data_IF_017735125589
#
_entry.id   IF_017735125589
#
_cell.length_a   1.000
_cell.length_b   1.000
_cell.length_c   1.000
_cell.angle_alpha   90.00
_cell.angle_beta   90.00
_cell.angle_gamma   90.00
#
_symmetry.space_group_name_H-M   'P 1'
#
loop_
_entity.id
_entity.type
_entity.pdbx_description
1 polymer ?
#
# COMPACT_ATOMS: atom_id res chain seq x y z
N UNK A 1 -38.74 -18.90 -42.19
CA UNK A 1 -37.71 -17.90 -41.28
C UNK A 1 -38.31 -17.82 -40.36
N UNK A 2 -37.90 -17.30 -39.05
CA UNK A 2 -37.16 -16.48 -38.04
C UNK A 2 -36.97 -17.15 -36.46
N UNK A 3 -35.73 -17.53 -36.76
CA UNK A 3 -35.15 -18.10 -35.42
C UNK A 3 -34.19 -16.79 -35.27
N UNK A 4 -34.35 -15.70 -35.38
CA UNK A 4 -32.90 -14.50 -35.59
C UNK A 4 -33.96 -13.64 -34.53
N UNK A 5 -35.11 -14.02 -33.96
CA UNK A 5 -35.26 -12.90 -32.89
C UNK A 5 -35.36 -13.36 -31.89
N UNK A 6 -34.72 -14.68 -31.48
CA UNK A 6 -34.72 -15.42 -29.91
C UNK A 6 -33.08 -14.70 -29.64
N UNK A 7 -32.27 -15.19 -30.14
CA UNK A 7 -30.68 -14.71 -30.38
C UNK A 7 -30.51 -13.23 -29.58
N UNK A 8 -30.88 -12.54 -30.44
CA UNK A 8 -30.90 -11.05 -30.28
C UNK A 8 -31.19 -10.19 -29.36
N UNK A 9 -32.62 -10.75 -28.83
CA UNK A 9 -33.17 -10.60 -27.95
C UNK A 9 -32.43 -10.75 -26.27
N UNK A 10 -31.91 -12.60 -26.53
CA UNK A 10 -30.94 -12.88 -25.51
C UNK A 10 -29.87 -12.13 -25.04
N UNK A 11 -29.35 -12.02 -26.38
CA UNK A 11 -27.89 -11.12 -26.10
C UNK A 11 -28.21 -9.98 -25.71
N UNK A 12 -29.11 -8.67 -26.50
CA UNK A 12 -29.35 -7.81 -25.71
C UNK A 12 -29.91 -7.46 -24.46
N UNK A 13 -30.09 -8.47 -23.38
CA UNK A 13 -30.50 -8.39 -21.93
C UNK A 13 -28.96 -9.09 -21.09
N UNK A 14 -28.60 -10.05 -21.80
CA UNK A 14 -27.27 -10.28 -20.97
C UNK A 14 -25.85 -9.89 -20.97
N UNK A 15 -25.92 -9.23 -22.74
CA UNK A 15 -24.58 -8.21 -22.64
C UNK A 15 -24.44 -7.18 -21.50
N UNK A 16 -25.71 -6.36 -21.07
CA UNK A 16 -25.02 -5.03 -20.41
C UNK A 16 -24.89 -6.18 -18.72
N UNK A 17 -25.37 -7.69 -18.27
CA UNK A 17 -25.34 -7.86 -17.34
C UNK A 17 -23.52 -8.58 -17.04
N UNK A 18 -23.08 -8.80 -18.58
CA UNK A 18 -21.95 -9.34 -18.70
C UNK A 18 -21.26 -7.93 -18.25
N UNK A 19 -21.15 -7.01 -18.92
CA UNK A 19 -20.17 -5.92 -19.16
C UNK A 19 -20.38 -5.34 -17.49
N UNK A 20 -21.23 -5.50 -16.96
CA UNK A 20 -21.79 -5.08 -15.44
C UNK A 20 -20.47 -5.64 -14.64
N UNK A 21 -20.76 -6.93 -14.83
CA UNK A 21 -19.53 -8.00 -14.22
C UNK A 21 -18.06 -7.95 -14.12
N UNK A 22 -17.90 -7.61 -15.57
CA UNK A 22 -16.77 -7.21 -15.99
C UNK A 22 -16.18 -5.61 -15.49
N UNK A 23 -16.80 -4.93 -15.62
CA UNK A 23 -16.75 -3.67 -14.49
C UNK A 23 -16.26 -3.47 -13.31
N UNK A 24 -17.29 -4.61 -12.38
CA UNK A 24 -17.10 -4.66 -11.29
C UNK A 24 -15.33 -6.25 -10.53
N UNK A 25 -15.27 -7.08 -11.79
CA UNK A 25 -14.42 -7.61 -11.66
C UNK A 25 -12.63 -6.68 -11.86
N UNK A 26 -13.19 -5.57 -12.91
CA UNK A 26 -11.74 -4.81 -12.94
C UNK A 26 -11.57 -3.79 -11.91
N UNK A 27 -12.84 -3.51 -11.25
CA UNK A 27 -12.91 -2.60 -9.81
C UNK A 27 -12.29 -3.17 -8.58
N UNK A 28 -12.52 -4.51 -8.18
CA UNK A 28 -12.16 -5.36 -7.44
C UNK A 28 -10.54 -6.00 -7.74
N UNK A 29 -10.16 -6.11 -8.79
CA UNK A 29 -9.06 -6.57 -9.22
C UNK A 29 -7.71 -5.09 -9.02
N UNK A 30 -8.57 -3.97 -9.66
CA UNK A 30 -7.51 -2.94 -9.41
C UNK A 30 -6.97 -2.44 -7.94
N UNK A 31 -8.25 -2.88 -7.14
CA UNK A 31 -7.99 -2.31 -5.55
C UNK A 31 -7.74 -3.61 -5.27
N UNK A 32 -7.27 -5.02 -5.23
CA UNK A 32 -6.59 -5.80 -4.57
C UNK A 32 -4.76 -5.92 -4.52
N UNK A 33 -4.94 -5.34 -6.26
CA UNK A 33 -3.48 -5.20 -6.74
C UNK A 33 -2.46 -4.13 -5.48
N UNK A 34 -3.62 -2.99 -5.73
CA UNK A 34 -3.38 -1.85 -5.00
C UNK A 34 -2.76 -1.80 -3.41
N UNK A 35 -3.78 -3.11 -2.99
CA UNK A 35 -3.64 -3.45 -1.23
C UNK A 35 -2.31 -4.22 -1.00
N UNK A 36 -2.24 -4.94 -2.16
CA UNK A 36 -1.04 -5.91 -1.95
C UNK A 36 -0.13 -5.13 -2.26
N UNK A 37 0.06 -4.08 -3.08
CA UNK A 37 1.61 -3.44 -3.20
C UNK A 37 1.62 -2.15 -2.07
N UNK A 38 0.34 -1.65 -1.41
CA UNK A 38 0.67 -0.60 -0.15
C UNK A 38 1.12 -1.51 0.72
N UNK A 39 0.36 -2.87 1.12
CA UNK A 39 1.07 -3.87 2.14
C UNK A 39 2.49 -4.32 2.11
N UNK A 40 3.28 -4.28 0.86
CA UNK A 40 4.39 -4.62 0.23
C UNK A 40 5.44 -3.25 0.79
N UNK A 41 4.94 -2.93 0.27
CA UNK A 41 5.38 -1.25 0.85
C UNK A 41 5.41 -0.56 1.60
N UNK A 42 4.75 -1.04 2.89
CA UNK A 42 4.55 -0.54 3.89
C UNK A 42 5.79 -1.86 4.56
N UNK A 43 5.32 -3.17 4.18
CA UNK A 43 6.68 -3.72 4.66
C UNK A 43 8.29 -3.24 4.80
N UNK A 44 8.35 -3.30 3.26
CA UNK A 44 9.91 -2.60 2.84
C UNK A 44 10.44 -1.28 3.61
N UNK A 45 9.07 -0.47 3.47
CA UNK A 45 9.71 0.73 4.42
C UNK A 45 9.50 0.20 5.79
N UNK A 46 9.32 -0.21 6.58
CA UNK A 46 8.94 -0.30 7.67
C UNK A 46 10.26 -1.23 8.26
N UNK A 47 11.33 -2.22 7.45
CA UNK A 47 12.39 -2.96 7.42
C UNK A 47 13.52 -2.39 6.90
N UNK A 48 13.53 -0.85 5.61
CA UNK A 48 14.06 0.05 6.12
C UNK A 48 14.40 0.76 6.66
N UNK A 49 13.48 1.13 7.38
CA UNK A 49 13.30 2.37 8.44
C UNK A 49 14.19 1.82 9.78
N UNK A 50 14.26 0.77 10.27
CA UNK A 50 14.23 -0.47 11.21
C UNK A 50 15.69 -0.90 11.04
N UNK A 51 16.64 -0.68 9.67
CA UNK A 51 18.38 -1.16 10.53
C UNK A 51 18.92 0.41 10.39
N UNK A 52 18.11 1.61 10.27
CA UNK A 52 19.07 2.97 10.09
C UNK A 52 19.50 3.25 11.49
N UNK A 53 20.04 4.29 11.79
CA UNK A 53 20.51 4.59 12.98
C UNK A 53 20.29 5.83 13.71
N UNK A 54 19.35 6.24 13.08
CA UNK A 54 18.96 7.92 13.86
C UNK A 54 17.38 7.98 13.16
N UNK A 55 16.58 8.19 13.28
CA UNK A 55 15.09 8.49 12.95
C UNK A 55 15.01 9.16 12.04
N UNK A 56 15.67 10.66 11.94
CA UNK A 56 15.64 11.29 10.41
C UNK A 56 16.19 10.88 8.81
N UNK A 57 17.34 9.64 9.35
CA UNK A 57 17.49 8.94 8.29
C UNK A 57 16.30 8.08 8.09
N UNK A 58 15.86 7.27 9.06
CA UNK A 58 15.23 5.91 9.41
C UNK A 58 13.78 6.42 8.96
N UNK A 59 13.42 7.76 9.05
CA UNK A 59 11.84 8.51 8.35
C UNK A 59 12.06 8.71 6.62
N UNK A 60 13.62 9.14 6.49
CA UNK A 60 13.61 8.77 5.06
C UNK A 60 13.86 7.71 4.15
N UNK A 61 14.87 6.83 4.33
CA UNK A 61 14.63 5.88 4.25
C UNK A 61 13.11 4.84 3.90
N UNK A 62 12.60 5.04 4.71
CA UNK A 62 11.26 4.63 5.34
C UNK A 62 10.09 5.15 3.63
N UNK A 63 10.12 6.28 3.41
CA UNK A 63 9.56 7.08 2.41
C UNK A 63 9.97 6.53 0.95
N UNK A 64 11.62 6.56 0.96
CA UNK A 64 12.23 6.16 -0.42
C UNK A 64 11.91 5.20 -0.71
N UNK A 65 11.78 3.73 -0.02
CA UNK A 65 11.77 2.45 0.29
C UNK A 65 10.16 2.06 -0.19
N UNK A 66 9.26 3.07 0.64
CA UNK A 66 7.99 2.82 0.44
C UNK A 66 7.43 3.25 -1.38
N UNK A 67 8.23 4.60 -1.82
CA UNK A 67 8.13 4.87 -2.82
C UNK A 67 8.79 4.01 -4.18
N UNK A 68 10.16 3.64 -3.49
CA UNK A 68 10.83 2.52 -4.54
C UNK A 68 9.78 1.47 -5.03
N UNK A 69 9.12 0.51 -3.66
CA UNK A 69 8.20 -0.79 -4.40
C UNK A 69 6.84 -0.40 -4.99
N UNK A 70 6.35 0.71 -4.74
CA UNK A 70 5.04 1.45 -5.23
C UNK A 70 4.99 1.40 -6.51
N UNK A 71 6.68 1.97 -7.48
CA UNK A 71 7.02 2.09 -8.95
C UNK A 71 7.61 1.13 -9.22
N UNK A 72 8.29 0.22 -8.84
CA UNK A 72 8.44 -1.35 -9.52
C UNK A 72 7.28 -2.40 -9.51
N UNK A 73 6.09 -1.83 -8.60
CA UNK A 73 5.07 -2.92 -8.53
C UNK A 73 3.85 -1.80 -9.98
N UNK A 74 4.62 -0.85 -10.35
CA UNK A 74 3.85 0.11 -11.33
C UNK A 74 2.30 0.66 -10.93
N UNK A 75 2.15 1.01 -9.57
CA UNK A 75 0.57 1.16 -9.00
C UNK A 75 0.35 2.93 -9.45
N UNK A 76 -0.19 2.57 -9.98
CA UNK A 76 -1.18 4.26 -10.37
C UNK A 76 -1.74 4.93 -8.72
N UNK A 77 -1.00 5.34 -8.36
CA UNK A 77 -1.98 6.29 -7.38
C UNK A 77 -1.90 7.94 -7.36
N UNK A 78 -3.18 8.31 -7.70
CA UNK A 78 -3.85 9.97 -7.60
C UNK A 78 -2.69 10.07 -6.50
N UNK A 79 -3.02 10.24 -5.41
CA UNK A 79 -2.28 10.60 -4.19
C UNK A 79 -1.42 9.28 -3.32
N UNK A 80 -0.43 9.68 -2.86
CA UNK A 80 0.35 8.91 -1.61
C UNK A 80 0.66 9.50 -0.76
N UNK A 81 0.54 8.82 0.40
CA UNK A 81 1.19 9.77 1.71
C UNK A 81 1.98 8.41 2.31
N UNK A 82 3.20 8.81 2.76
CA UNK A 82 3.87 7.46 3.43
C UNK A 82 4.14 8.41 4.98
N UNK A 83 3.59 7.73 6.11
CA UNK A 83 3.93 8.12 7.54
C UNK A 83 4.82 7.48 8.22
N UNK A 84 5.72 7.75 8.20
CA UNK A 84 6.59 6.98 9.31
C UNK A 84 6.81 7.60 10.52
N UNK A 85 6.60 6.53 11.58
CA UNK A 85 6.21 6.73 13.30
C UNK A 85 7.53 5.84 13.72
N UNK A 86 8.23 7.42 13.41
CA UNK A 86 9.95 6.49 14.37
C UNK A 86 10.63 7.34 15.60
N UNK A 87 9.83 8.12 15.93
CA UNK A 87 9.91 8.88 17.18
C UNK A 87 9.97 8.11 18.82
N UNK A 88 9.03 7.09 18.79
CA UNK A 88 9.67 6.44 20.11
C UNK A 88 10.86 5.24 19.64
N UNK A 89 10.86 5.17 18.52
CA UNK A 89 12.35 4.18 18.29
C UNK A 89 13.38 4.56 18.28
N UNK A 90 13.69 5.94 18.60
CA UNK A 90 14.85 6.44 18.73
C UNK A 90 14.83 7.50 19.63
N UNK A 91 13.85 7.42 20.89
CA UNK A 91 13.53 8.95 21.80
C UNK A 91 14.89 8.37 22.41
N UNK A 92 15.89 7.57 22.60
CA UNK A 92 16.64 7.39 23.41
C UNK A 92 18.02 6.80 22.47
N UNK A 93 19.34 7.74 23.18
CA UNK A 93 20.42 7.86 21.94
C UNK A 93 21.13 6.52 22.54
N UNK A 94 21.01 5.68 23.81
CA UNK A 94 21.49 4.75 24.39
C UNK A 94 20.36 3.10 23.83
N UNK A 95 20.87 2.89 22.49
CA UNK A 95 20.35 1.45 22.18
C UNK A 95 21.20 0.18 22.25
N UNK A 96 21.33 0.42 24.07
CA UNK A 96 21.67 -1.03 24.66
C UNK A 96 20.88 -1.79 24.79
N UNK A 97 21.02 -3.02 25.58
CA UNK A 97 19.99 -3.71 26.16
C UNK A 97 18.86 -2.90 27.19
N UNK A 98 18.24 -2.50 26.57
CA UNK A 98 17.32 -1.55 27.58
C UNK A 98 16.66 -2.96 28.35
N UNK A 99 16.15 -3.00 29.15
CA UNK A 99 15.64 -3.32 30.54
C UNK A 99 13.42 -3.14 29.93
N UNK A 100 13.49 -4.03 28.55
CA UNK A 100 11.89 -4.01 27.73
C UNK A 100 11.74 -4.75 26.45
N UNK A 101 10.58 -4.78 25.87
CA UNK A 101 10.69 -4.66 24.49
C UNK A 101 11.19 -3.89 23.67
N UNK A 102 11.57 -4.47 22.35
CA UNK A 102 12.47 -3.84 21.89
C UNK A 102 11.70 -2.72 20.80
N UNK A 103 12.31 -1.64 20.98
CA UNK A 103 12.01 -0.34 19.76
C UNK A 103 11.62 -0.81 18.83
N UNK A 104 10.10 -0.44 18.44
CA UNK A 104 9.39 -0.78 17.11
C UNK A 104 9.49 0.44 16.33
N UNK A 105 9.53 0.57 14.92
CA UNK A 105 9.35 1.22 14.18
C UNK A 105 8.10 1.12 13.48
N UNK A 106 6.90 2.00 12.87
CA UNK A 106 5.58 1.78 12.23
C UNK A 106 5.45 2.88 10.91
N UNK A 107 5.38 2.33 9.88
CA UNK A 107 5.19 2.80 8.33
C UNK A 107 3.89 2.87 7.99
N UNK A 108 2.98 3.96 7.99
CA UNK A 108 1.90 3.84 7.78
C UNK A 108 1.62 3.85 6.00
N UNK A 109 1.28 3.47 4.87
CA UNK A 109 1.63 3.66 3.60
C UNK A 109 -0.13 3.90 2.96
N UNK A 110 -0.66 4.90 2.61
CA UNK A 110 -1.84 5.32 2.01
C UNK A 110 -1.91 5.59 0.49
N UNK A 111 -2.64 5.03 -0.42
CA UNK A 111 -3.14 5.37 -1.86
C UNK A 111 -4.07 5.82 -1.98
N UNK A 112 -4.70 6.74 -2.70
CA UNK A 112 -5.69 6.96 -3.40
C UNK A 112 -5.69 6.62 -4.56
N UNK A 113 -6.75 5.58 -5.02
CA UNK A 113 -7.01 4.99 -6.23
C UNK A 113 -8.09 5.72 -7.05
N UNK A 114 -8.09 6.32 -8.58
CA UNK A 114 -8.95 7.20 -9.53
C UNK A 114 -9.63 5.74 -9.79
N UNK A 115 -11.05 5.99 -10.08
CA UNK A 115 -12.01 5.58 -10.59
C UNK A 115 -12.58 6.19 -11.62
N UNK A 116 -11.98 7.87 -11.82
CA UNK A 116 -12.94 8.97 -12.73
C UNK A 116 -13.23 7.49 -14.10
N UNK A 117 -14.72 7.90 -14.24
CA UNK A 117 -14.86 7.06 -15.70
C UNK A 117 -15.44 5.73 -15.48
N UNK A 118 -14.98 5.16 -14.40
CA UNK A 118 -16.55 3.85 -13.90
C UNK A 118 -17.70 4.39 -14.03
N UNK A 119 -18.23 3.25 -15.36
CA UNK A 119 -19.83 3.83 -15.66
C UNK A 119 -20.77 3.25 -14.10
N UNK A 120 -21.95 3.98 -14.14
CA UNK A 120 -22.76 3.49 -12.83
C UNK A 120 -22.37 3.46 -11.52
N UNK A 121 -21.22 4.01 -11.11
CA UNK A 121 -20.55 3.84 -10.22
C UNK A 121 -20.68 5.07 -9.67
N UNK A 122 -21.10 6.16 -8.70
CA UNK A 122 -20.40 7.74 -8.29
C UNK A 122 -19.01 7.78 -7.96
N UNK A 123 -18.28 7.14 -7.40
CA UNK A 123 -17.22 6.57 -7.19
C UNK A 123 -16.01 7.01 -8.23
N UNK A 124 -15.62 8.56 -7.27
CA UNK A 124 -14.02 9.01 -8.19
C UNK A 124 -13.32 8.59 -7.34
N UNK A 125 -12.97 8.01 -6.41
CA UNK A 125 -11.66 8.06 -6.01
C UNK A 125 -11.71 6.88 -4.42
N UNK A 126 -10.72 6.00 -4.35
CA UNK A 126 -10.67 4.99 -3.16
C UNK A 126 -9.56 4.70 -2.39
N UNK A 127 -9.75 5.01 -1.24
CA UNK A 127 -8.42 4.62 -0.37
C UNK A 127 -7.70 3.42 -0.13
N UNK A 128 -7.05 3.04 -0.26
CA UNK A 128 -6.33 1.89 0.29
C UNK A 128 -4.91 2.26 1.47
N UNK A 129 -5.08 1.17 2.42
CA UNK A 129 -4.06 1.84 3.00
C UNK A 129 -3.48 0.48 3.79
N UNK A 130 -2.30 0.67 4.27
CA UNK A 130 -1.21 -0.66 5.11
C UNK A 130 -0.64 0.03 6.00
N UNK A 131 -0.09 -0.59 6.96
CA UNK A 131 0.40 -0.52 8.07
C UNK A 131 1.65 -1.49 8.95
N UNK A 132 2.74 -1.26 9.07
CA UNK A 132 3.51 -2.73 8.89
C UNK A 132 4.53 -1.79 10.20
N UNK A 133 4.86 -2.86 10.90
CA UNK A 133 5.29 -2.76 12.57
C UNK A 133 7.23 -3.65 12.00
N UNK A 134 7.58 -2.89 12.16
CA UNK A 134 9.08 -3.76 12.63
C UNK A 134 10.01 -3.17 14.09
N UNK A 135 10.49 -4.28 14.11
CA UNK A 135 11.46 -4.12 15.74
C UNK A 135 12.53 -3.55 15.02
N UNK A 136 13.27 -2.66 15.62
CA UNK A 136 14.65 -2.02 15.66
C UNK A 136 15.91 -3.15 15.60
N UNK A 137 16.73 -2.91 14.51
CA UNK A 137 17.93 -4.00 15.17
C UNK A 137 18.84 -3.29 16.10
N UNK A 138 18.30 -3.79 17.13
CA UNK A 138 19.60 -3.18 18.32
C UNK A 138 21.01 -3.55 18.58
N UNK A 139 21.14 -4.76 18.12
CA UNK A 139 22.42 -5.08 18.20
C UNK A 139 23.47 -4.64 17.17
N UNK A 140 23.19 -3.55 16.34
CA UNK A 140 23.88 -2.69 15.71
C UNK A 140 24.36 -1.73 16.29
N UNK A 141 24.49 -1.55 17.37
CA UNK A 141 25.53 -0.99 18.05
C UNK A 141 26.64 0.23 17.68
N UNK A 142 27.13 0.83 17.99
CA UNK A 142 28.06 1.88 17.72
C UNK A 142 29.46 1.08 18.12
N UNK A 143 30.42 0.64 17.18
CA UNK A 143 31.71 0.57 17.62
C UNK A 143 32.13 1.97 18.76
N UNK A 144 32.17 1.43 19.85
CA UNK A 144 32.80 2.31 21.39
C UNK A 144 34.36 2.46 20.53
N UNK A 145 34.49 3.95 20.10
CA UNK A 145 35.79 4.28 19.77
C UNK A 145 36.58 5.01 21.09
#
# INVERSE_FOLDING_TARGET
MRDRGSASVEVAILLPAFIMLMVVASFVGRVTIAQNAVDLAAHDAARAASIEREGGQAAAAARDAANDTLDELDVLCLNRTITPDVADAFANDDFGPQAGPPPVVTVTVECTLDFTGFPFLDLTTTDVRARYTSPLDWYRGRSLG
#
